data_IF_349745114410
#
_entry.id   IF_349745114410
#
_cell.length_a   1.000
_cell.length_b   1.000
_cell.length_c   1.000
_cell.angle_alpha   90.00
_cell.angle_beta   90.00
_cell.angle_gamma   90.00
#
_symmetry.space_group_name_H-M   'P 1'
#
loop_
_entity.id
_entity.type
_entity.pdbx_description
1 polymer ?
#
# COMPACT_ATOMS: atom_id res chain seq x y z
N UNK A 1 0.81 -24.17 26.10
CA UNK A 1 -0.27 -22.95 26.61
C UNK A 1 0.25 -21.39 25.39
N UNK A 2 -0.86 -21.26 25.50
CA UNK A 2 -1.46 -20.58 24.04
C UNK A 2 -1.13 -19.41 24.95
N UNK A 3 -0.28 -18.38 24.90
CA UNK A 3 -0.05 -16.97 25.27
C UNK A 3 -1.11 -16.44 24.81
N UNK A 4 -1.99 -15.32 25.36
CA UNK A 4 -2.88 -14.66 24.78
C UNK A 4 -1.91 -13.42 24.18
N UNK A 5 -2.60 -12.93 22.94
CA UNK A 5 -1.98 -11.79 22.61
C UNK A 5 -2.06 -11.00 23.49
N UNK A 6 -1.42 -9.36 23.62
CA UNK A 6 -1.34 -8.15 24.20
C UNK A 6 -2.47 -7.54 23.26
N UNK A 7 -3.79 -7.31 24.32
CA UNK A 7 -4.84 -6.75 24.22
C UNK A 7 -4.53 -5.42 23.13
N UNK A 8 -4.76 -5.15 21.96
CA UNK A 8 -4.63 -3.77 21.56
C UNK A 8 -5.75 -3.13 21.94
N UNK A 9 -5.17 -2.30 23.03
CA UNK A 9 -5.73 -1.08 24.02
C UNK A 9 -5.62 -0.22 22.54
N UNK A 10 -6.70 0.13 22.40
CA UNK A 10 -7.37 1.47 21.63
C UNK A 10 -7.87 2.13 22.66
N UNK A 11 -6.97 3.52 22.80
CA UNK A 11 -7.44 4.25 24.05
C UNK A 11 -8.67 4.60 23.98
N UNK A 12 -9.49 4.82 24.82
CA UNK A 12 -10.60 5.29 24.50
C UNK A 12 -10.07 6.59 25.41
N UNK A 13 -10.21 7.46 24.29
CA UNK A 13 -10.05 8.74 24.38
C UNK A 13 -11.36 9.49 24.94
N UNK A 14 -11.34 9.86 26.45
CA UNK A 14 -12.49 10.90 27.35
C UNK A 14 -11.93 12.20 26.82
N UNK A 15 -11.70 12.63 25.41
CA UNK A 15 -12.05 14.26 25.80
C UNK A 15 -13.10 14.77 24.42
N UNK A 16 -13.51 15.02 25.24
CA UNK A 16 -14.85 16.32 24.72
C UNK A 16 -15.23 16.31 23.44
N UNK A 17 -15.86 16.20 22.72
CA UNK A 17 -16.71 16.91 21.77
C UNK A 17 -16.13 18.60 21.18
N UNK A 18 -15.10 18.38 20.48
CA UNK A 18 -14.76 20.25 20.37
C UNK A 18 -14.15 19.47 18.57
N UNK A 19 -14.93 19.85 17.82
CA UNK A 19 -14.87 20.13 16.49
C UNK A 19 -14.16 18.63 15.85
N UNK A 20 -14.99 17.62 15.86
CA UNK A 20 -14.23 16.15 15.07
C UNK A 20 -14.30 16.89 13.32
N UNK A 21 -13.65 17.30 12.84
CA UNK A 21 -13.13 17.17 11.20
C UNK A 21 -12.60 16.11 10.97
N UNK A 22 -13.64 15.32 10.56
CA UNK A 22 -13.56 13.70 9.96
C UNK A 22 -13.93 13.73 8.55
N UNK A 23 -13.53 12.87 7.38
CA UNK A 23 -13.38 12.51 6.25
C UNK A 23 -13.42 11.36 5.82
N UNK A 24 -13.79 10.50 5.49
CA UNK A 24 -14.11 9.18 5.08
C UNK A 24 -14.80 8.97 4.21
N UNK A 25 -13.53 8.13 2.86
CA UNK A 25 -14.24 7.79 1.90
C UNK A 25 -15.20 6.59 2.28
N UNK A 26 -16.41 6.11 0.89
CA UNK A 26 -17.20 4.93 1.76
C UNK A 26 -16.53 3.89 0.47
N UNK A 27 -15.62 3.20 1.09
CA UNK A 27 -14.78 1.97 0.40
C UNK A 27 -15.43 0.92 1.03
N UNK A 28 -15.72 -0.11 0.03
CA UNK A 28 -16.55 -1.36 0.36
C UNK A 28 -15.42 -2.48 1.01
N UNK A 29 -16.01 -3.26 2.19
CA UNK A 29 -14.72 -4.62 2.64
C UNK A 29 -15.21 -5.41 1.77
N UNK A 30 -14.22 -5.76 1.54
CA UNK A 30 -13.60 -6.91 0.58
C UNK A 30 -12.04 -7.54 1.56
N UNK A 31 -12.66 -9.12 1.96
CA UNK A 31 -11.27 -10.09 2.61
C UNK A 31 -10.48 -10.88 1.47
N UNK A 32 -9.07 -10.63 1.66
CA UNK A 32 -8.65 -11.59 1.01
C UNK A 32 -8.86 -13.04 1.18
N UNK A 33 -8.44 -13.85 -0.26
CA UNK A 33 -9.05 -14.98 -0.21
C UNK A 33 -7.46 -16.28 0.84
N UNK A 34 -6.88 -15.70 0.66
CA UNK A 34 -5.44 -15.98 0.97
C UNK A 34 -4.33 -15.00 1.22
N UNK A 35 -3.13 -15.71 2.05
CA UNK A 35 -1.87 -14.61 2.75
C UNK A 35 -1.00 -13.91 1.17
N UNK A 36 -1.54 -14.26 0.15
CA UNK A 36 -0.87 -13.46 -0.83
C UNK A 36 -1.62 -12.23 -1.74
N UNK A 37 -2.54 -12.45 -1.39
CA UNK A 37 -4.15 -11.65 -1.96
C UNK A 37 -4.43 -9.99 -1.72
N UNK A 38 -3.47 -9.81 -0.69
CA UNK A 38 -3.78 -8.70 -0.64
C UNK A 38 -3.44 -7.39 -0.85
N UNK A 39 -2.78 -7.20 -1.85
CA UNK A 39 -2.53 -6.10 -3.05
C UNK A 39 -3.89 -6.20 -3.97
N UNK A 40 -4.01 -7.34 -4.60
CA UNK A 40 -5.44 -7.31 -5.61
C UNK A 40 -6.90 -7.06 -4.83
N UNK A 41 -6.84 -7.72 -3.52
CA UNK A 41 -8.24 -7.26 -3.32
C UNK A 41 -7.69 -5.89 -2.44
N UNK A 42 -6.92 -5.36 -2.46
CA UNK A 42 -6.79 -3.82 -2.27
C UNK A 42 -7.40 -2.82 -3.42
N UNK A 43 -6.68 -3.33 -4.55
CA UNK A 43 -6.82 -2.77 -5.74
C UNK A 43 -8.72 -2.89 -6.31
N UNK A 44 -8.81 -3.96 -5.82
CA UNK A 44 -10.81 -4.30 -6.26
C UNK A 44 -11.40 -3.49 -5.15
N UNK A 45 -11.12 -3.08 -4.26
CA UNK A 45 -11.69 -1.79 -2.98
C UNK A 45 -11.92 -0.28 -3.99
N UNK A 46 -10.13 -0.44 -4.54
CA UNK A 46 -10.42 1.02 -5.51
C UNK A 46 -11.53 1.10 -7.09
N UNK A 47 -11.42 0.29 -6.90
CA UNK A 47 -12.55 -0.29 -8.44
C UNK A 47 -13.69 -0.12 -8.44
N UNK A 48 -14.07 -0.77 -7.21
CA UNK A 48 -15.18 -0.76 -6.76
C UNK A 48 -15.92 0.49 -6.25
N UNK A 49 -14.86 1.48 -5.52
CA UNK A 49 -15.20 3.25 -5.38
C UNK A 49 -15.82 3.90 -5.97
N UNK A 50 -14.79 3.27 -7.37
CA UNK A 50 -15.19 4.63 -8.51
C UNK A 50 -16.12 3.68 -9.11
N UNK A 51 -16.98 2.82 -9.01
CA UNK A 51 -18.10 2.22 -9.89
C UNK A 51 -17.40 1.10 -10.55
N UNK A 52 -16.46 1.19 -11.12
CA UNK A 52 -15.82 -0.07 -11.97
C UNK A 52 -15.89 -1.70 -11.29
N UNK A 53 -17.01 -2.15 -12.19
CA UNK A 53 -17.25 -3.50 -11.60
C UNK A 53 -16.04 -4.84 -11.79
N UNK A 54 -15.37 -5.55 -11.13
CA UNK A 54 -14.46 -6.74 -11.22
C UNK A 54 -14.45 -7.58 -9.96
N UNK A 55 -14.81 -8.71 -10.59
CA UNK A 55 -14.65 -9.94 -9.50
C UNK A 55 -13.07 -10.11 -9.27
N UNK A 56 -12.95 -11.28 -8.09
CA UNK A 56 -11.33 -11.65 -7.71
C UNK A 56 -10.79 -11.79 -8.73
N UNK A 57 -11.17 -13.04 -9.36
CA UNK A 57 -10.64 -13.73 -10.59
C UNK A 57 -9.99 -13.04 -11.80
N UNK A 58 -10.67 -11.43 -12.52
CA UNK A 58 -10.43 -10.82 -12.97
C UNK A 58 -9.37 -10.09 -12.63
N UNK A 59 -9.49 -9.64 -11.49
CA UNK A 59 -8.25 -8.90 -10.72
C UNK A 59 -6.95 -9.46 -10.74
N UNK A 60 -6.79 -10.44 -10.32
CA UNK A 60 -6.11 -11.39 -10.02
C UNK A 60 -5.10 -12.17 -11.42
N UNK A 61 -5.93 -12.46 -12.58
CA UNK A 61 -5.16 -12.52 -13.41
C UNK A 61 -4.87 -11.12 -14.33
N UNK A 62 -4.45 -9.92 -13.85
CA UNK A 62 -4.58 -8.68 -14.56
C UNK A 62 -3.41 -8.35 -13.99
N UNK A 63 -3.09 -8.66 -12.86
CA UNK A 63 -1.66 -8.21 -11.96
C UNK A 63 -1.00 -8.93 -12.08
N UNK A 64 0.38 -8.40 -12.38
CA UNK A 64 1.99 -9.07 -12.50
C UNK A 64 2.03 -9.62 -10.72
N UNK A 65 2.46 -10.69 -10.56
CA UNK A 65 3.42 -11.11 -9.30
C UNK A 65 4.50 -11.99 -9.20
N UNK A 66 4.95 -11.91 -8.28
CA UNK A 66 6.09 -12.61 -7.67
C UNK A 66 6.40 -14.11 -7.59
N UNK A 67 6.99 -15.14 -8.13
CA UNK A 67 7.61 -16.10 -7.57
C UNK A 67 7.02 -16.75 -6.30
N UNK A 68 6.65 -16.00 -5.43
CA UNK A 68 6.44 -16.10 -3.92
C UNK A 68 4.98 -16.15 -3.75
N UNK A 69 4.39 -15.27 -4.67
CA UNK A 69 2.59 -14.93 -4.89
C UNK A 69 2.26 -13.68 -4.77
N UNK A 70 3.20 -13.09 -4.04
CA UNK A 70 3.22 -11.27 -3.70
C UNK A 70 2.88 -10.40 -4.98
N UNK A 71 2.71 -9.25 -4.62
CA UNK A 71 2.81 -8.09 -6.09
C UNK A 71 3.39 -6.98 -5.32
N UNK A 72 4.14 -6.14 -6.19
CA UNK A 72 3.99 -5.25 -5.77
C UNK A 72 3.13 -3.53 -6.54
N UNK A 73 3.42 -2.57 -5.68
CA UNK A 73 2.41 -1.38 -5.75
C UNK A 73 2.36 -0.83 -7.39
N UNK A 74 3.89 -1.05 -8.06
CA UNK A 74 3.84 -1.02 -9.49
C UNK A 74 3.03 -1.76 -10.32
N UNK A 75 2.94 -2.98 -9.90
CA UNK A 75 2.12 -3.95 -11.05
C UNK A 75 0.74 -3.63 -10.42
N UNK A 76 0.23 -3.07 -9.61
CA UNK A 76 -1.53 -2.58 -9.27
C UNK A 76 -1.67 -1.65 -10.10
N UNK A 77 -0.59 -0.56 -10.20
CA UNK A 77 -0.82 0.67 -10.51
C UNK A 77 -0.77 0.59 -11.97
N UNK A 78 -0.03 -0.70 -12.58
CA UNK A 78 0.08 -0.53 -14.09
C UNK A 78 -1.48 -1.42 -14.60
N UNK A 79 -2.01 -2.28 -13.55
CA UNK A 79 -3.34 -2.88 -13.95
C UNK A 79 -4.63 -2.01 -13.64
N UNK A 80 -4.49 -0.91 -13.18
CA UNK A 80 -5.17 0.19 -12.84
C UNK A 80 -5.11 0.90 -14.11
N UNK A 81 -3.97 0.99 -14.69
CA UNK A 81 -4.29 2.26 -15.53
C UNK A 81 -4.39 1.36 -16.85
N UNK A 82 -4.30 -0.11 -17.36
CA UNK A 82 -5.14 -0.67 -18.45
C UNK A 82 -6.76 -0.48 -18.40
N UNK A 83 -6.76 -0.63 -17.12
CA UNK A 83 -8.33 -0.34 -16.78
C UNK A 83 -8.85 1.24 -16.99
N UNK A 84 -8.19 1.78 -17.19
CA UNK A 84 -8.40 3.32 -17.52
C UNK A 84 -8.49 4.16 -16.45
N UNK A 85 -7.57 3.66 -15.47
CA UNK A 85 -7.24 4.88 -14.62
C UNK A 85 -5.70 5.36 -14.46
N UNK A 86 -5.47 6.90 -14.15
CA UNK A 86 -4.66 7.59 -13.88
C UNK A 86 -4.01 7.10 -12.93
N UNK A 87 -2.68 7.17 -12.47
CA UNK A 87 -1.62 6.42 -11.19
C UNK A 87 -0.57 7.35 -10.98
N UNK A 88 -0.45 7.33 -9.66
CA UNK A 88 0.87 7.89 -9.11
C UNK A 88 0.96 7.33 -8.11
N UNK A 89 2.39 7.24 -8.17
CA UNK A 89 3.19 6.03 -7.16
C UNK A 89 4.04 7.23 -6.06
N UNK A 90 3.89 6.99 -4.96
CA UNK A 90 4.83 7.95 -3.99
C UNK A 90 5.98 6.77 -3.67
N UNK A 91 7.32 7.09 -3.40
CA UNK A 91 7.89 5.76 -3.88
C UNK A 91 9.19 6.09 -2.46
N UNK A 92 9.69 5.23 -1.73
CA UNK A 92 10.90 5.60 -1.01
C UNK A 92 11.43 4.57 -0.88
N UNK A 93 11.20 3.63 -1.86
CA UNK A 93 13.20 2.57 -1.98
C UNK A 93 14.10 3.25 -2.69
N UNK A 94 15.08 3.37 -1.63
CA UNK A 94 16.77 3.95 -1.77
C UNK A 94 17.45 2.96 -2.99
N UNK A 95 16.76 1.71 -3.27
CA UNK A 95 17.52 0.58 -3.91
C UNK A 95 17.44 1.07 -5.03
N UNK A 96 16.12 1.81 -5.68
CA UNK A 96 15.85 1.54 -7.09
C UNK A 96 15.92 2.96 -7.43
N UNK A 97 15.28 4.05 -6.42
CA UNK A 97 15.44 5.46 -6.49
C UNK A 97 16.73 6.31 -6.20
N UNK A 98 17.12 7.52 -6.67
CA UNK A 98 17.76 8.11 -6.02
C UNK A 98 17.29 9.56 -5.73
N UNK A 99 17.51 10.29 -4.50
CA UNK A 99 16.61 11.79 -4.06
C UNK A 99 17.14 12.53 -5.13
N UNK A 100 18.01 12.66 -5.41
CA UNK A 100 18.59 13.09 -6.71
C UNK A 100 17.70 13.70 -8.30
N UNK A 101 17.03 12.30 -8.13
CA UNK A 101 15.94 11.99 -9.40
C UNK A 101 14.67 13.09 -9.18
N UNK A 102 14.10 13.32 -7.67
CA UNK A 102 12.84 13.97 -7.20
C UNK A 102 12.68 14.84 -8.54
N UNK A 103 13.38 15.80 -9.47
CA UNK A 103 12.91 16.82 -10.46
C UNK A 103 12.98 16.68 -11.73
N UNK A 104 13.28 15.39 -12.27
CA UNK A 104 14.02 15.11 -13.40
C UNK A 104 13.14 15.21 -14.16
N UNK A 105 12.46 15.03 -15.56
CA UNK A 105 11.31 14.71 -16.38
C UNK A 105 11.17 13.61 -16.47
N UNK A 106 10.61 12.43 -16.85
CA UNK A 106 10.19 11.38 -17.15
C UNK A 106 11.04 10.89 -18.28
N UNK A 107 11.76 11.21 -19.48
CA UNK A 107 12.27 10.23 -20.12
C UNK A 107 14.01 10.61 -19.14
N UNK A 108 14.28 11.16 -18.86
CA UNK A 108 15.29 11.80 -17.79
C UNK A 108 15.55 10.65 -16.80
N UNK A 109 14.06 10.36 -16.06
CA UNK A 109 14.30 9.50 -15.18
C UNK A 109 13.87 7.95 -15.72
N UNK A 110 13.22 7.83 -16.72
CA UNK A 110 13.50 6.40 -17.27
C UNK A 110 15.47 5.96 -17.57
N UNK A 111 16.07 6.96 -18.03
CA UNK A 111 17.09 6.94 -18.26
C UNK A 111 18.37 6.36 -17.22
N UNK A 112 17.46 7.22 -15.95
CA UNK A 112 18.14 6.64 -14.57
C UNK A 112 17.66 5.45 -14.52
N UNK A 113 16.90 5.04 -14.32
CA UNK A 113 16.18 3.77 -13.92
C UNK A 113 17.03 2.68 -14.59
N UNK A 114 17.16 2.93 -16.07
CA UNK A 114 17.49 1.80 -16.98
C UNK A 114 19.21 1.78 -16.77
N UNK A 115 19.88 2.67 -16.36
CA UNK A 115 21.13 2.71 -15.75
C UNK A 115 21.62 2.42 -14.24
N UNK A 116 20.68 1.96 -14.13
CA UNK A 116 20.57 1.53 -12.49
C UNK A 116 20.70 -0.17 -12.81
N UNK A 117 19.74 -0.63 -13.55
CA UNK A 117 19.46 -2.34 -13.76
C UNK A 117 21.36 -3.26 -13.16
N UNK A 118 22.86 -3.58 -13.87
CA UNK A 118 23.40 -3.31 -13.83
C UNK A 118 23.89 -3.51 -12.33
N UNK A 119 23.09 -2.49 -11.53
CA UNK A 119 23.72 -2.48 -9.60
C UNK A 119 23.01 -3.10 -9.31
N UNK A 120 21.29 -3.64 -9.59
CA UNK A 120 20.55 -4.48 -8.75
C UNK A 120 20.80 -5.62 -9.19
N UNK A 121 20.92 -6.07 -7.20
CA UNK A 121 21.62 -7.54 -7.61
C UNK A 121 20.36 -8.33 -7.33
N UNK A 122 19.42 -7.52 -6.35
CA UNK A 122 17.97 -8.40 -6.48
C UNK A 122 17.13 -8.48 -7.59
N UNK A 123 16.84 -10.04 -7.71
CA UNK A 123 16.01 -10.26 -8.60
C UNK A 123 14.37 -9.01 -9.12
N UNK A 124 13.78 -9.29 -7.58
CA UNK A 124 12.26 -8.75 -7.76
C UNK A 124 12.69 -7.17 -7.77
N UNK A 125 14.07 -6.55 -6.91
CA UNK A 125 13.95 -4.85 -7.24
C UNK A 125 14.45 -4.56 -8.65
N UNK A 126 15.20 -5.89 -9.57
CA UNK A 126 15.29 -5.84 -11.23
C UNK A 126 13.79 -5.39 -11.92
N UNK A 127 12.98 -6.99 -11.35
CA UNK A 127 11.46 -6.77 -11.95
C UNK A 127 10.68 -5.48 -11.71
N UNK A 128 11.30 -5.40 -10.41
CA UNK A 128 10.08 -3.58 -10.14
C UNK A 128 11.10 -2.69 -10.85
N UNK A 129 12.66 -2.62 -11.15
CA UNK A 129 12.83 -1.55 -12.06
C UNK A 129 12.00 -1.40 -13.55
N UNK A 130 12.36 -2.76 -13.68
CA UNK A 130 11.60 -2.64 -15.44
C UNK A 130 10.18 -2.54 -15.35
N UNK A 131 9.37 -2.82 -14.45
CA UNK A 131 7.92 -2.21 -14.30
C UNK A 131 7.45 -0.98 -14.36
N UNK A 132 8.82 -0.23 -13.42
CA UNK A 132 8.62 0.96 -13.41
C UNK A 132 8.67 2.01 -14.68
N UNK A 133 9.44 1.39 -16.18
CA UNK A 133 9.72 1.96 -17.10
C UNK A 133 8.83 1.70 -17.54
N UNK A 134 7.47 0.45 -17.45
CA UNK A 134 6.48 0.38 -18.33
C UNK A 134 6.01 0.98 -17.81
N UNK A 135 5.32 1.67 -16.44
CA UNK A 135 4.89 2.61 -15.65
C UNK A 135 4.70 3.34 -16.15
N UNK A 136 5.98 4.18 -16.56
CA UNK A 136 6.58 5.45 -16.84
C UNK A 136 5.98 5.66 -18.10
N UNK A 137 6.26 4.60 -19.06
CA UNK A 137 5.73 4.77 -20.55
C UNK A 137 4.35 4.50 -20.89
N UNK A 138 3.73 4.28 -19.68
CA UNK A 138 2.06 3.82 -19.84
C UNK A 138 1.60 5.70 -19.61
N UNK A 139 2.39 6.35 -19.32
CA UNK A 139 1.86 7.92 -18.64
C UNK A 139 1.94 8.09 -17.18
N UNK A 140 2.01 6.82 -16.42
CA UNK A 140 2.00 6.68 -14.78
C UNK A 140 2.90 8.05 -14.54
N UNK A 141 2.79 8.39 -13.38
CA UNK A 141 3.69 9.45 -12.27
C UNK A 141 4.67 8.78 -11.55
N UNK A 142 5.51 9.05 -11.14
CA UNK A 142 6.50 8.62 -9.83
C UNK A 142 7.27 9.87 -8.79
N UNK A 143 6.25 10.11 -7.95
CA UNK A 143 6.95 10.99 -6.88
C UNK A 143 7.74 10.27 -6.06
N UNK A 144 9.39 10.79 -6.28
CA UNK A 144 10.32 10.11 -5.41
C UNK A 144 10.42 10.71 -4.31
N UNK A 145 10.35 10.19 -3.31
CA UNK A 145 10.93 10.97 -1.62
C UNK A 145 9.87 11.97 -1.31
N UNK A 146 9.04 12.03 -1.90
CA UNK A 146 8.21 13.03 -1.46
C UNK A 146 7.71 13.11 0.19
N UNK A 147 8.07 13.94 0.86
CA UNK A 147 7.88 14.13 2.30
C UNK A 147 6.90 13.49 2.52
N UNK A 148 6.41 12.10 3.47
CA UNK A 148 5.31 11.36 3.83
C UNK A 148 5.13 11.77 5.24
N UNK A 149 4.50 12.96 4.80
CA UNK A 149 3.43 13.38 6.04
C UNK A 149 2.39 13.11 6.18
N UNK A 150 1.45 13.27 7.72
CA UNK A 150 -0.26 12.89 7.54
C UNK A 150 -0.67 14.24 6.52
N UNK A 151 -0.16 15.82 6.48
CA UNK A 151 -0.85 16.37 5.35
C UNK A 151 -0.51 15.98 3.95
N UNK A 152 0.10 15.16 3.31
CA UNK A 152 0.37 14.71 2.26
C UNK A 152 -0.77 13.42 1.85
N UNK A 153 -0.65 12.57 2.99
CA UNK A 153 -2.20 11.48 3.07
C UNK A 153 -3.28 12.26 2.82
N UNK A 154 -3.41 13.21 3.86
CA UNK A 154 -5.07 13.85 3.43
C UNK A 154 -4.98 14.82 2.52
N UNK A 155 -4.31 15.72 1.80
CA UNK A 155 -4.24 15.82 0.26
C UNK A 155 -4.71 15.30 -0.53
N UNK A 156 -4.51 13.77 -0.79
CA UNK A 156 -4.93 12.77 -1.43
C UNK A 156 -6.19 12.22 -1.53
N UNK A 157 -6.70 12.12 0.41
CA UNK A 157 -7.78 11.78 0.71
C UNK A 157 -8.99 13.08 -0.01
N UNK A 158 -8.81 14.22 0.32
CA UNK A 158 -9.43 15.45 0.20
C UNK A 158 -9.45 15.74 -1.61
N UNK A 159 -9.10 14.98 -2.06
CA UNK A 159 -9.37 14.89 -3.65
C UNK A 159 -10.31 13.34 -3.97
N UNK A 160 -11.00 12.94 -3.16
CA UNK A 160 -11.52 11.84 -2.76
C UNK A 160 -11.14 11.24 -3.51
N UNK A 161 -10.07 10.68 -3.30
CA UNK A 161 -8.75 9.68 -3.58
C UNK A 161 -8.65 8.14 -2.60
N UNK A 162 -8.88 7.35 -2.89
CA UNK A 162 -8.93 6.15 -1.56
C UNK A 162 -7.18 5.64 -2.66
N UNK A 163 -6.40 5.69 -0.85
CA UNK A 163 -4.55 5.33 -1.13
C UNK A 163 -4.23 4.06 -0.91
N UNK A 164 -3.96 3.10 -1.65
CA UNK A 164 -3.30 2.12 -1.24
C UNK A 164 -1.85 2.19 -1.03
N UNK A 165 -1.64 1.37 -0.24
CA UNK A 165 -0.15 1.90 1.20
C UNK A 165 0.19 0.23 1.04
N UNK A 166 1.60 0.15 0.51
CA UNK A 166 2.57 -0.91 0.99
C UNK A 166 3.12 -0.48 2.38
N UNK A 167 3.10 -1.70 3.38
CA UNK A 167 3.52 -1.40 4.52
C UNK A 167 3.94 -2.49 4.85
N UNK A 168 5.07 -2.30 6.06
CA UNK A 168 5.00 -3.47 7.28
C UNK A 168 3.92 -3.85 8.35
N UNK A 169 3.12 -4.81 8.02
CA UNK A 169 1.86 -5.76 9.50
C UNK A 169 2.81 -5.64 10.53
N UNK A 170 3.64 -6.38 10.16
CA UNK A 170 4.71 -6.40 11.39
C UNK A 170 4.57 -5.36 12.56
N UNK A 171 4.76 -4.10 11.99
CA UNK A 171 4.78 -2.97 12.63
C UNK A 171 4.03 -2.42 13.11
N UNK A 172 2.82 -2.14 11.86
CA UNK A 172 1.78 -1.39 11.74
C UNK A 172 0.71 -2.08 13.10
N UNK A 173 1.01 -3.65 13.48
CA UNK A 173 -0.20 -4.82 14.11
C UNK A 173 0.50 -4.89 15.50
N UNK A 174 2.01 -4.58 15.66
CA UNK A 174 3.35 -5.34 16.67
C UNK A 174 3.08 -7.18 16.69
N UNK A 175 2.53 -7.00 15.40
CA UNK A 175 2.65 -8.63 15.35
C UNK A 175 4.27 -9.40 15.16
N UNK A 176 4.48 -10.66 16.04
CA UNK A 176 6.01 -11.33 15.58
C UNK A 176 6.32 -11.27 14.42
N UNK A 177 7.47 -11.60 14.07
CA UNK A 177 8.23 -11.60 12.41
C UNK A 177 7.38 -13.03 12.21
N UNK A 178 7.41 -13.81 11.13
CA UNK A 178 7.17 -14.90 10.30
C UNK A 178 7.56 -15.51 10.10
N UNK A 179 8.02 -17.21 10.19
CA UNK A 179 8.86 -18.06 9.53
C UNK A 179 8.19 -18.77 8.58
N UNK A 180 8.80 -19.29 7.56
CA UNK A 180 8.15 -20.02 6.46
C UNK A 180 8.64 -21.56 7.14
N UNK A 181 8.00 -22.45 7.23
CA UNK A 181 8.39 -23.88 7.48
C UNK A 181 8.47 -24.80 6.32
N UNK A 182 9.60 -25.10 5.62
CA UNK A 182 9.14 -25.88 4.38
C UNK A 182 8.84 -26.95 4.35
N UNK A 183 8.62 -28.17 5.83
CA UNK A 183 8.36 -29.15 5.79
C UNK A 183 6.83 -29.85 6.05
N UNK A 184 6.26 -28.13 6.51
CA UNK A 184 5.16 -28.30 7.05
C UNK A 184 4.12 -27.48 5.82
N UNK A 185 4.70 -26.45 5.21
CA UNK A 185 4.26 -25.71 4.34
C UNK A 185 3.20 -24.61 4.96
N UNK A 186 3.59 -23.84 6.10
CA UNK A 186 3.40 -23.31 7.15
C UNK A 186 3.78 -22.10 7.71
N UNK A 187 3.18 -20.89 7.89
CA UNK A 187 3.96 -19.46 8.77
C UNK A 187 3.70 -19.90 9.94
N UNK A 188 4.59 -19.56 10.64
CA UNK A 188 4.41 -19.51 12.29
C UNK A 188 5.43 -18.31 12.84
N UNK A 189 5.13 -18.03 13.99
CA UNK A 189 5.67 -17.14 14.94
C UNK A 189 6.80 -17.39 15.45
N UNK A 190 7.60 -16.26 14.73
CA UNK A 190 9.15 -16.44 15.00
C UNK A 190 10.23 -15.09 15.19
N UNK A 191 9.99 -14.47 16.67
CA UNK A 191 10.60 -13.33 16.64
C UNK A 191 12.20 -12.64 16.68
N UNK A 192 12.91 -14.43 16.82
CA UNK A 192 14.40 -14.25 16.47
C UNK A 192 14.51 -14.52 14.69
N UNK A 193 14.61 -15.51 14.59
CA UNK A 193 14.66 -16.07 13.12
C UNK A 193 13.98 -15.57 11.66
N UNK A 194 12.18 -15.13 11.91
CA UNK A 194 11.43 -14.74 11.41
C UNK A 194 11.35 -13.01 10.41
N UNK A 195 11.17 -13.12 9.29
CA UNK A 195 10.96 -11.96 8.74
C UNK A 195 9.63 -11.32 8.72
N UNK A 196 10.17 -9.79 8.50
CA UNK A 196 8.85 -8.57 8.84
C UNK A 196 7.77 -9.26 7.48
N UNK A 197 6.47 -9.02 8.11
CA UNK A 197 5.58 -9.46 6.99
C UNK A 197 4.67 -7.77 6.39
N UNK A 198 5.02 -8.18 4.89
CA UNK A 198 4.77 -7.04 3.73
C UNK A 198 3.25 -7.00 3.29
N UNK A 199 2.75 -5.89 3.65
CA UNK A 199 1.04 -6.22 3.43
C UNK A 199 0.34 -4.78 2.70
N UNK A 200 -0.76 -4.87 1.99
CA UNK A 200 -1.03 -3.94 1.01
C UNK A 200 -2.55 -3.21 2.32
N UNK A 201 -2.95 -2.32 2.29
CA UNK A 201 -4.10 -1.81 2.80
C UNK A 201 -4.63 -0.71 2.34
N UNK A 202 -5.92 -0.39 1.83
CA UNK A 202 -6.56 1.16 1.67
C UNK A 202 -6.99 1.87 2.62
N UNK A 203 -5.88 3.31 2.74
CA UNK A 203 -6.60 4.34 3.84
C UNK A 203 -7.52 4.93 2.93
N UNK A 204 -8.31 5.35 3.67
CA UNK A 204 -9.94 6.01 3.44
C UNK A 204 -10.27 6.83 4.06
N UNK A 205 -9.49 7.11 5.15
CA UNK A 205 -9.66 8.92 5.98
C UNK A 205 -9.08 9.38 6.64
N UNK A 206 -9.79 10.28 7.00
CA UNK A 206 -8.88 10.64 8.45
C UNK A 206 -9.45 11.33 9.74
N UNK A 207 -9.21 11.51 10.71
CA UNK A 207 -9.77 12.07 12.27
C UNK A 207 -9.13 13.39 12.54
N UNK A 208 -9.36 14.13 13.13
CA UNK A 208 -8.73 14.95 14.14
C UNK A 208 -6.97 15.99 13.15
N UNK A 209 -7.40 16.55 11.88
CA UNK A 209 -6.62 16.70 11.10
C UNK A 209 -5.86 16.06 10.84
N UNK A 210 -5.73 15.00 10.56
CA UNK A 210 -4.82 14.02 10.27
C UNK A 210 -4.06 13.02 11.05
N UNK A 211 -4.44 13.63 12.44
CA UNK A 211 -3.75 12.30 13.65
C UNK A 211 -4.07 10.87 13.80
N UNK A 212 -5.14 10.62 13.30
CA UNK A 212 -5.72 9.33 12.92
C UNK A 212 -5.98 9.15 11.41
N UNK A 213 -5.84 7.97 10.89
CA UNK A 213 -6.14 7.55 9.54
C UNK A 213 -7.33 6.36 9.69
N UNK A 214 -8.45 6.29 8.56
CA UNK A 214 -9.26 5.42 8.84
C UNK A 214 -8.50 4.56 7.47
N UNK A 215 -8.62 2.67 7.64
CA UNK A 215 -7.53 1.94 6.99
C UNK A 215 -8.90 1.42 6.59
N UNK A 216 -8.84 0.25 5.67
CA UNK A 216 -9.66 -0.88 4.71
C UNK A 216 -8.82 -2.33 4.84
N UNK A 217 -8.36 -2.98 5.96
CA UNK A 217 -7.77 -3.65 5.76
C UNK A 217 -8.36 -4.90 4.75
N UNK A 218 -8.07 -5.62 4.16
CA UNK A 218 -8.43 -7.04 3.31
C UNK A 218 -7.77 -7.98 4.27
N UNK A 219 -7.39 -8.02 5.13
CA UNK A 219 -6.91 -9.26 6.26
C UNK A 219 -7.97 -9.76 7.14
N UNK A 220 -8.29 -11.33 7.43
CA UNK A 220 -9.39 -11.82 8.19
C UNK A 220 -8.45 -11.61 9.72
N UNK A 221 -6.82 -12.29 9.53
CA UNK A 221 -6.38 -11.78 11.00
C UNK A 221 -6.46 -10.51 11.77
N UNK A 222 -6.51 -9.41 11.07
CA UNK A 222 -6.73 -8.14 11.80
C UNK A 222 -8.15 -7.82 12.72
N UNK A 223 -7.59 -7.31 13.57
CA UNK A 223 -8.74 -6.84 14.78
C UNK A 223 -9.50 -5.82 13.76
N UNK A 224 -10.48 -6.19 13.36
CA UNK A 224 -11.42 -4.87 12.78
C UNK A 224 -12.52 -4.56 13.24
N UNK A 225 -13.24 -3.62 13.30
CA UNK A 225 -14.35 -3.09 13.25
C UNK A 225 -15.38 -4.30 12.42
N UNK A 226 -16.79 -4.30 12.84
CA UNK A 226 -17.41 -5.59 11.50
C UNK A 226 -17.32 -4.98 10.02
N UNK A 227 -17.48 -3.75 10.31
CA UNK A 227 -17.28 -3.15 8.82
C UNK A 227 -15.65 -3.73 8.17
N UNK A 228 -14.68 -3.49 8.87
CA UNK A 228 -13.44 -4.12 8.68
C UNK A 228 -12.59 -2.51 8.61
N UNK A 229 -13.37 -1.77 9.28
CA UNK A 229 -12.49 -0.42 9.51
C UNK A 229 -11.72 -0.20 10.76
N UNK A 230 -10.36 -0.28 10.43
CA UNK A 230 -9.17 -0.13 11.52
C UNK A 230 -8.53 1.54 11.40
N UNK A 231 -8.84 1.97 12.91
CA UNK A 231 -8.25 3.52 12.75
C UNK A 231 -6.97 3.12 13.17
N UNK A 232 -5.65 4.31 12.88
CA UNK A 232 -4.50 3.89 13.43
C UNK A 232 -3.62 5.62 13.69
N UNK A 233 -3.01 5.08 14.54
CA UNK A 233 -2.22 7.18 14.49
C UNK A 233 -1.23 6.88 13.44
N UNK A 234 -1.44 8.55 12.89
CA UNK A 234 -0.61 8.63 11.99
C UNK A 234 0.83 8.41 11.56
N UNK A 235 1.75 8.76 12.47
CA UNK A 235 2.74 8.44 13.17
C UNK A 235 3.64 6.90 13.03
N UNK A 236 2.45 6.03 13.74
CA UNK A 236 2.69 4.62 13.47
C UNK A 236 2.07 4.51 12.04
N UNK A 237 0.97 4.73 11.10
CA UNK A 237 0.66 4.10 10.23
C UNK A 237 1.82 4.83 9.23
N UNK A 238 2.56 6.49 9.01
CA UNK A 238 4.06 6.51 8.01
C UNK A 238 5.03 5.78 8.66
N UNK A 239 5.71 5.27 9.64
CA UNK A 239 6.27 4.36 10.04
C UNK A 239 5.99 3.05 9.46
N UNK A 240 5.07 2.34 9.31
CA UNK A 240 5.01 1.04 8.54
C UNK A 240 5.11 1.28 7.64
N UNK A 241 4.58 2.43 6.66
CA UNK A 241 4.98 2.37 5.53
C UNK A 241 6.59 2.41 5.00
N UNK A 242 6.94 3.65 5.70
CA UNK A 242 8.43 3.62 5.60
C UNK A 242 9.31 2.64 5.68
N UNK A 243 8.97 1.49 6.78
CA UNK A 243 9.57 0.32 7.37
C UNK A 243 9.11 -1.07 6.08
N UNK A 244 8.40 -0.61 5.10
CA UNK A 244 7.50 -1.77 4.05
C UNK A 244 8.82 -1.78 3.36
N UNK A 245 10.16 -1.46 2.93
CA UNK A 245 10.94 -1.10 2.28
C UNK A 245 11.76 -2.87 2.57
N UNK A 246 11.65 -3.13 3.79
CA UNK A 246 11.78 -4.67 4.06
C UNK A 246 11.56 -5.47 3.37
N UNK A 247 10.62 -5.13 2.75
CA UNK A 247 9.61 -5.91 2.31
C UNK A 247 9.38 -5.95 0.65
N UNK A 248 10.27 -4.73 -0.26
CA UNK A 248 10.20 -4.37 -1.41
C UNK A 248 9.12 -3.44 -1.38
N UNK A 249 8.53 -2.89 -0.71
CA UNK A 249 7.27 -2.04 -1.20
C UNK A 249 6.95 -0.52 -0.44
N UNK A 250 8.35 0.20 0.09
CA UNK A 250 7.67 1.36 0.78
C UNK A 250 7.22 2.35 -0.43
N UNK A 251 5.83 2.67 -0.02
CA UNK A 251 4.77 3.10 -1.01
C UNK A 251 3.13 3.72 -0.76
N UNK A 252 3.52 4.13 -1.16
CA UNK A 252 1.57 4.68 -1.75
C UNK A 252 1.30 4.89 -2.94
N UNK A 253 -0.44 4.41 -3.53
CA UNK A 253 -0.21 3.95 -4.80
C UNK A 253 -1.71 4.86 -4.73
N UNK A 254 -2.05 6.08 -5.28
CA UNK A 254 -3.00 6.75 -5.96
C UNK A 254 -3.39 6.27 -7.23
N UNK A 255 -4.69 6.58 -7.19
CA UNK A 255 -5.31 5.85 -8.47
C UNK A 255 -6.92 7.24 -8.70
N UNK A 256 -6.97 7.04 -9.47
CA UNK A 256 -8.28 8.30 -10.20
C UNK A 256 -8.88 8.03 -11.57
N UNK A 257 -10.08 8.03 -12.11
CA UNK A 257 -10.64 8.00 -13.54
C UNK A 257 -10.07 9.16 -14.35
N UNK A 258 -9.36 8.50 -15.65
CA UNK A 258 -8.70 9.45 -16.42
C UNK A 258 -10.49 10.64 -16.89
N UNK A 259 -11.25 9.97 -16.99
CA UNK A 259 -12.41 11.24 -17.15
C UNK A 259 -12.37 12.06 -16.03
N UNK A 260 -12.18 11.91 -14.92
CA UNK A 260 -11.78 13.70 -13.93
C UNK A 260 -10.98 14.17 -14.31
N UNK A 261 -10.22 13.93 -15.23
CA UNK A 261 -9.47 15.75 -15.19
C UNK A 261 -10.03 16.60 -16.05
N UNK A 262 -11.35 16.30 -16.84
CA UNK A 262 -11.64 17.14 -18.18
C UNK A 262 -12.59 18.16 -17.23
N UNK A 263 -13.03 18.23 -15.61
CA UNK A 263 -14.11 18.87 -15.28
C UNK A 263 -13.32 19.88 -14.22
N UNK A 264 -12.00 20.04 -14.16
CA UNK A 264 -11.21 20.84 -13.62
C UNK A 264 -10.47 22.10 -14.53
#
# INVERSE_FOLDING_TARGET
MATALPEVVIPEDRHQEHGRVAHELRVQRFLQPDDSTCGPTCLRKVYDFYGVEADEASVLGEIDRNEDGGTLAVFLGIAGMRRGFNARIYSYDLQIFDPSWASLPREALMEKIHARFPFLRDSKRLRAARAYLDFLGMGGEIAIFEELTPSLIKEILDREHPVLAGLSATYLYRFRRERWIPETDTLVDDDEAGDSTGHFIVIVGYEHWGRHFSIRDPSVHVPASPDGRVVVDAQRLINSILLGDATYDAVLLELWPKDQEQER
#
